data_IF_776220940408
#
_entry.id   IF_776220940408
#
_cell.length_a   1.000
_cell.length_b   1.000
_cell.length_c   1.000
_cell.angle_alpha   90.00
_cell.angle_beta   90.00
_cell.angle_gamma   90.00
#
_symmetry.space_group_name_H-M   'P 1'
#
loop_
_entity.id
_entity.type
_entity.pdbx_description
1 polymer ?
#
# COMPACT_ATOMS: atom_id res chain seq x y z
N UNK A 1 -9.00 -11.66 7.82
CA UNK A 1 -8.97 -10.34 7.49
C UNK A 1 -10.10 -9.82 7.56
N UNK A 2 -10.50 -8.90 8.50
CA UNK A 2 -12.01 -8.29 8.89
C UNK A 2 -11.64 -7.36 9.31
N UNK A 3 -10.31 -5.96 9.46
CA UNK A 3 -10.60 -4.66 9.68
C UNK A 3 -10.46 -4.42 8.05
N UNK A 4 -9.91 -3.02 8.19
CA UNK A 4 -9.69 -2.00 7.06
C UNK A 4 -8.25 -2.33 6.75
N UNK A 5 -8.19 -2.77 5.41
CA UNK A 5 -6.33 -3.14 5.15
C UNK A 5 -5.96 -1.91 4.19
N UNK A 6 -4.62 -1.56 4.47
CA UNK A 6 -3.96 -0.77 3.43
C UNK A 6 -2.57 -1.08 3.08
N UNK A 7 -2.50 -1.65 1.37
CA UNK A 7 -1.33 -1.89 1.20
C UNK A 7 -0.35 -1.00 0.49
N UNK A 8 0.93 -1.10 0.87
CA UNK A 8 1.83 -0.26 0.16
C UNK A 8 3.08 -0.97 -0.48
N UNK A 9 2.47 -0.70 -1.60
CA UNK A 9 3.98 -1.85 -2.79
C UNK A 9 4.57 -0.33 -3.62
N UNK A 10 6.28 -1.07 -3.69
CA UNK A 10 6.82 -0.20 -4.81
C UNK A 10 7.28 -1.23 -5.81
N UNK A 11 7.21 -1.00 -6.96
CA UNK A 11 7.43 -2.20 -8.20
C UNK A 11 9.04 -2.17 -8.36
N UNK A 12 10.02 -1.83 -7.63
CA UNK A 12 11.42 -1.89 -8.30
C UNK A 12 11.87 -3.28 -6.58
N UNK A 13 11.08 -3.61 -6.04
CA UNK A 13 10.72 -3.97 -4.77
C UNK A 13 11.49 -5.76 -5.42
N UNK A 14 12.47 -6.03 -5.73
CA UNK A 14 12.68 -7.84 -6.35
C UNK A 14 12.28 -8.32 -4.97
N UNK A 15 12.53 -8.65 -4.28
CA UNK A 15 12.21 -9.49 -3.01
C UNK A 15 10.74 -9.41 -2.92
N UNK A 16 9.99 -8.81 -2.96
CA UNK A 16 8.58 -9.19 -2.79
C UNK A 16 7.92 -8.25 -4.29
N UNK A 17 7.71 -9.00 -4.83
CA UNK A 17 7.06 -8.87 -6.45
C UNK A 17 5.92 -8.05 -6.02
N UNK A 18 5.96 -6.74 -7.03
CA UNK A 18 4.68 -6.31 -6.84
C UNK A 18 2.80 -6.46 -6.90
N UNK A 19 2.97 -8.02 -7.69
CA UNK A 19 1.95 -8.82 -7.92
C UNK A 19 1.58 -9.31 -6.14
N UNK A 20 2.34 -9.55 -5.54
CA UNK A 20 2.14 -9.94 -4.19
C UNK A 20 0.94 -9.22 -3.52
N UNK A 21 1.17 -7.85 -3.63
CA UNK A 21 1.07 -6.66 -2.68
C UNK A 21 -0.63 -6.56 -3.71
N UNK A 22 -0.39 -6.52 -4.81
CA UNK A 22 -1.61 -6.43 -5.71
C UNK A 22 -2.87 -7.15 -5.50
N UNK A 23 -2.33 -8.97 -5.12
CA UNK A 23 -3.57 -10.23 -5.26
C UNK A 23 -3.99 -9.63 -3.98
N UNK A 24 -2.97 -9.37 -2.77
CA UNK A 24 -3.61 -9.23 -1.04
C UNK A 24 -4.89 -8.22 -1.29
N UNK A 25 -4.55 -7.14 -2.29
CA UNK A 25 -5.48 -6.03 -2.42
C UNK A 25 -6.63 -6.60 -3.31
N UNK A 26 -6.59 -7.30 -3.85
CA UNK A 26 -7.81 -8.07 -4.85
C UNK A 26 -8.49 -8.90 -3.81
N UNK A 27 -7.92 -9.81 -3.20
CA UNK A 27 -8.72 -10.25 -2.11
C UNK A 27 -9.06 -9.41 -1.17
N UNK A 28 -8.76 -9.13 -0.63
CA UNK A 28 -9.21 -7.92 0.68
C UNK A 28 -10.40 -7.22 -0.45
N UNK A 29 -10.34 -6.98 -1.31
CA UNK A 29 -11.85 -6.67 -2.18
C UNK A 29 -12.99 -7.54 -2.30
N UNK A 30 -12.60 -8.65 -2.86
CA UNK A 30 -13.23 -9.57 -2.60
C UNK A 30 -13.59 -10.08 -1.90
N UNK A 31 -13.59 -10.06 -0.14
CA UNK A 31 -13.57 -10.02 0.83
C UNK A 31 -14.40 -8.85 0.91
N UNK A 32 -15.00 -7.66 0.43
CA UNK A 32 -15.72 -6.70 0.78
C UNK A 32 -15.17 -6.40 2.29
N UNK A 33 -14.03 -5.78 2.29
CA UNK A 33 -12.89 -5.23 3.38
C UNK A 33 -12.32 -4.15 2.71
N UNK A 34 -12.63 -3.04 3.66
CA UNK A 34 -12.40 -1.63 3.27
C UNK A 34 -11.24 -1.78 2.64
N UNK A 35 -10.31 -1.61 1.82
CA UNK A 35 -8.99 -2.12 1.53
C UNK A 35 -8.48 -0.55 0.59
N UNK A 36 -7.40 0.09 0.36
CA UNK A 36 -6.54 0.87 -0.11
C UNK A 36 -5.22 0.28 -0.38
N UNK A 37 -4.62 0.63 -1.83
CA UNK A 37 -3.77 0.11 -2.07
C UNK A 37 -2.60 1.40 -2.62
N UNK A 38 -1.39 1.72 -1.83
CA UNK A 38 -0.94 2.92 -2.26
C UNK A 38 0.68 2.11 -3.13
N UNK A 39 1.09 2.42 -4.55
CA UNK A 39 1.50 1.95 -5.80
C UNK A 39 2.64 3.37 -5.73
N UNK A 40 4.52 2.91 -6.06
CA UNK A 40 5.56 3.41 -5.93
C UNK A 40 6.10 2.64 -7.46
N UNK A 41 5.76 3.35 -8.36
CA UNK A 41 6.56 2.72 -9.74
C UNK A 41 7.70 2.47 -9.59
N UNK A 42 8.62 3.13 -8.72
CA UNK A 42 9.70 4.05 -8.75
C UNK A 42 10.95 3.66 -7.55
N UNK A 43 9.78 3.43 -6.31
CA UNK A 43 10.70 2.61 -5.53
C UNK A 43 10.80 1.39 -5.13
N UNK A 44 11.56 1.03 -4.53
CA UNK A 44 11.94 -0.68 -4.45
C UNK A 44 11.29 -0.81 -2.63
N UNK A 45 11.85 -1.88 -1.90
CA UNK A 45 11.17 -2.29 -0.71
C UNK A 45 11.32 -1.02 0.50
N UNK A 46 12.29 -0.41 -0.24
CA UNK A 46 11.93 1.26 1.49
C UNK A 46 11.57 2.49 -0.27
N UNK A 47 11.18 3.39 0.91
CA UNK A 47 10.09 4.51 0.16
C UNK A 47 11.94 5.30 0.52
N UNK A 48 12.20 5.74 -0.17
CA UNK A 48 13.62 6.28 -1.16
C UNK A 48 13.47 8.00 -0.97
N UNK A 49 12.88 8.29 -1.94
CA UNK A 49 12.57 9.33 -3.05
C UNK A 49 11.78 10.33 -1.72
N UNK A 50 12.30 11.71 -1.43
CA UNK A 50 11.47 12.70 -0.49
C UNK A 50 10.00 12.69 -1.00
N UNK A 51 10.15 13.45 -2.53
CA UNK A 51 8.56 13.12 -3.13
C UNK A 51 7.62 11.92 -2.11
N UNK A 52 7.77 11.12 -2.75
CA UNK A 52 7.24 9.64 -2.28
C UNK A 52 6.81 9.47 -1.07
N UNK A 53 8.03 9.69 -0.16
CA UNK A 53 8.03 9.82 1.32
C UNK A 53 6.78 10.79 1.69
N UNK A 54 6.68 12.36 1.03
CA UNK A 54 5.52 13.31 1.77
C UNK A 54 4.38 12.64 1.42
N UNK A 55 3.87 11.64 0.05
CA UNK A 55 3.05 10.89 -0.29
C UNK A 55 2.58 9.66 0.63
N UNK A 56 3.32 9.16 1.02
CA UNK A 56 3.34 8.02 1.97
C UNK A 56 2.83 8.37 3.11
N UNK A 57 3.56 9.39 4.23
CA UNK A 57 3.09 10.05 5.15
C UNK A 57 1.49 10.25 5.01
N UNK A 58 1.40 11.01 4.30
CA UNK A 58 0.01 11.55 4.30
C UNK A 58 -0.88 10.54 3.79
N UNK A 59 -0.76 9.80 2.97
CA UNK A 59 -1.82 8.82 3.03
C UNK A 59 -1.77 7.43 4.05
N UNK A 60 -0.78 7.75 4.63
CA UNK A 60 -1.08 6.78 6.08
C UNK A 60 -1.50 7.21 6.75
N UNK A 61 -1.37 8.22 7.31
CA UNK A 61 -2.29 9.10 8.60
C UNK A 61 -3.44 9.54 7.92
N UNK A 62 -3.71 10.05 6.64
CA UNK A 62 -5.31 9.85 6.50
C UNK A 62 -5.88 8.82 6.38
N UNK A 63 -5.40 7.51 5.97
CA UNK A 63 -5.75 6.34 6.12
C UNK A 63 -6.41 5.76 7.91
N UNK A 64 -5.27 6.32 8.66
CA UNK A 64 -5.76 6.22 10.24
C UNK A 64 -6.76 6.71 10.46
N UNK A 65 -6.76 8.24 10.41
CA UNK A 65 -8.11 8.90 10.48
C UNK A 65 -8.79 8.68 9.96
N UNK A 66 -9.29 7.85 8.81
CA UNK A 66 -10.50 7.01 8.97
C UNK A 66 -10.94 5.53 8.75
N UNK A 67 -10.08 4.84 9.71
CA UNK A 67 -10.05 3.58 10.15
C UNK A 67 -9.55 3.21 11.47
N UNK A 68 -8.81 3.95 12.26
CA UNK A 68 -8.79 4.02 13.49
C UNK A 68 -9.78 5.27 14.18
#
# INVERSE_FOLDING_TARGET
WNTPIMIIQGNMDFRVPYEQGQQAFQVARLKNIKSKFLYFPDENHWVLKPQNALVWQREFFSWLKETL
#
